data_IF_863158025052
#
_entry.id   IF_863158025052
#
_cell.length_a   1.000
_cell.length_b   1.000
_cell.length_c   1.000
_cell.angle_alpha   90.00
_cell.angle_beta   90.00
_cell.angle_gamma   90.00
#
_symmetry.space_group_name_H-M   'P 1'
#
loop_
_entity.id
_entity.type
_entity.pdbx_description
1 polymer ?
#
# COMPACT_ATOMS: atom_id res chain seq x y z
N UNK A 1 -23.97 -50.85 10.59
CA UNK A 1 -22.76 -50.01 10.47
C UNK A 1 -23.24 -48.70 9.89
N UNK A 2 -22.99 -47.70 10.60
CA UNK A 2 -23.10 -46.77 9.81
C UNK A 2 -23.11 -44.83 10.21
N UNK A 3 -22.55 -44.31 11.27
CA UNK A 3 -22.75 -43.39 11.91
C UNK A 3 -21.32 -42.34 11.44
N UNK A 4 -20.98 -41.60 10.48
CA UNK A 4 -19.82 -40.70 10.31
C UNK A 4 -20.36 -39.30 9.87
N UNK A 5 -21.37 -38.68 9.34
CA UNK A 5 -21.72 -37.71 8.87
C UNK A 5 -21.70 -36.39 9.73
N UNK A 6 -22.78 -36.68 10.96
CA UNK A 6 -22.84 -35.31 11.71
C UNK A 6 -21.71 -34.81 12.74
N UNK A 7 -20.43 -35.67 13.06
CA UNK A 7 -19.42 -35.68 13.53
C UNK A 7 -18.51 -34.54 12.46
N UNK A 8 -18.16 -34.50 11.53
CA UNK A 8 -17.55 -33.67 10.83
C UNK A 8 -18.39 -32.48 10.63
N UNK A 9 -19.08 -31.97 10.57
CA UNK A 9 -19.72 -30.94 10.39
C UNK A 9 -19.79 -29.90 11.67
N UNK A 10 -20.06 -30.86 13.05
CA UNK A 10 -19.62 -30.32 14.37
C UNK A 10 -17.87 -29.77 14.80
N UNK A 11 -16.90 -30.54 13.94
CA UNK A 11 -15.72 -30.38 13.93
C UNK A 11 -15.58 -28.92 13.30
N UNK A 12 -16.14 -28.78 11.83
CA UNK A 12 -16.14 -27.20 10.98
C UNK A 12 -16.73 -26.19 11.65
N UNK A 13 -17.59 -26.42 12.53
CA UNK A 13 -17.94 -25.05 13.08
C UNK A 13 -17.02 -24.83 14.79
N UNK A 14 -16.24 -25.64 15.21
CA UNK A 14 -15.41 -25.43 16.20
C UNK A 14 -14.47 -24.53 16.35
N UNK A 15 -14.11 -24.25 14.89
CA UNK A 15 -13.10 -23.25 14.64
C UNK A 15 -13.76 -22.01 15.28
N UNK A 16 -13.50 -21.48 16.63
CA UNK A 16 -13.53 -20.12 16.76
C UNK A 16 -12.86 -18.85 15.57
N UNK A 17 -14.29 -18.66 14.95
CA UNK A 17 -13.96 -17.65 14.38
C UNK A 17 -14.75 -17.03 15.43
N UNK A 18 -13.55 -16.42 16.61
CA UNK A 18 -13.66 -15.27 17.35
C UNK A 18 -13.85 -14.09 16.39
N UNK A 19 -15.10 -13.63 16.32
CA UNK A 19 -15.26 -12.36 15.63
C UNK A 19 -14.82 -11.55 16.43
N UNK A 20 -13.62 -10.99 15.81
CA UNK A 20 -13.03 -10.27 16.61
C UNK A 20 -13.76 -9.10 16.74
N UNK A 21 -14.06 -8.66 17.70
CA UNK A 21 -14.66 -7.56 18.15
C UNK A 21 -13.95 -6.23 17.61
N UNK A 22 -14.56 -5.41 17.02
CA UNK A 22 -13.94 -4.45 16.72
C UNK A 22 -13.06 -3.51 17.89
N UNK A 23 -11.77 -3.30 17.97
CA UNK A 23 -11.32 -2.58 19.27
C UNK A 23 -11.94 -1.19 19.57
N UNK A 24 -12.32 -1.34 20.73
CA UNK A 24 -12.73 -0.18 21.21
C UNK A 24 -12.13 0.34 21.87
N UNK A 25 -12.28 1.95 22.59
CA UNK A 25 -11.43 2.78 22.95
C UNK A 25 -11.08 2.25 24.62
N UNK A 26 -12.27 1.77 25.16
CA UNK A 26 -12.08 1.11 26.49
C UNK A 26 -10.93 0.01 26.59
N UNK A 27 -11.01 -1.02 25.87
CA UNK A 27 -9.89 -1.97 25.67
C UNK A 27 -8.34 -1.27 25.71
N UNK A 28 -8.25 -0.20 24.86
CA UNK A 28 -6.80 0.82 25.22
C UNK A 28 -6.03 0.89 26.41
N UNK A 29 -5.38 0.78 26.47
CA UNK A 29 -4.39 0.90 27.77
C UNK A 29 -3.45 2.82 27.43
N UNK A 30 -4.42 3.13 28.56
CA UNK A 30 -3.75 4.42 28.42
C UNK A 30 -2.28 4.46 29.06
N UNK A 31 -1.29 5.47 28.52
CA UNK A 31 0.09 5.50 29.06
C UNK A 31 0.27 7.29 28.65
N UNK A 32 1.72 7.22 29.39
CA UNK A 32 2.60 8.47 29.55
C UNK A 32 3.57 7.81 28.45
N UNK A 33 3.92 9.19 27.67
CA UNK A 33 4.74 8.92 26.35
C UNK A 33 5.69 10.42 26.75
N UNK A 34 6.87 10.05 26.42
CA UNK A 34 8.32 11.14 26.14
C UNK A 34 9.19 10.45 25.56
N UNK A 35 9.97 11.28 24.91
CA UNK A 35 10.92 10.86 23.55
C UNK A 35 12.48 12.10 23.82
N UNK A 36 13.84 11.61 23.82
CA UNK A 36 14.76 12.39 23.47
C UNK A 36 15.66 11.97 22.27
N UNK A 37 16.33 12.99 21.63
CA UNK A 37 17.86 12.89 20.65
C UNK A 37 18.80 12.27 21.34
N UNK A 38 19.24 11.46 20.65
CA UNK A 38 20.66 10.52 21.06
C UNK A 38 21.65 11.26 20.47
N UNK A 39 21.22 11.28 19.27
CA UNK A 39 22.25 11.40 18.18
C UNK A 39 21.54 12.05 17.16
N UNK A 40 22.23 13.50 16.12
CA UNK A 40 22.07 14.31 14.71
C UNK A 40 23.02 14.23 14.19
N UNK A 41 22.65 13.57 12.92
CA UNK A 41 23.78 13.51 12.16
C UNK A 41 25.13 12.65 12.47
N UNK A 42 25.21 11.50 13.36
CA UNK A 42 26.02 10.62 14.16
C UNK A 42 26.71 11.43 15.30
N UNK A 43 26.45 12.56 15.31
CA UNK A 43 27.18 13.39 16.53
C UNK A 43 26.03 13.67 18.09
N UNK A 44 26.65 13.64 18.72
CA UNK A 44 25.87 13.97 20.11
C UNK A 44 24.89 15.24 19.90
N UNK A 45 23.54 15.77 20.41
CA UNK A 45 23.48 16.60 19.88
C UNK A 45 24.15 18.17 20.82
N UNK A 46 23.58 19.46 20.65
CA UNK A 46 24.48 20.50 21.23
C UNK A 46 23.83 20.45 22.99
N UNK A 47 24.17 21.25 23.64
CA UNK A 47 23.40 21.55 24.75
C UNK A 47 22.36 22.42 24.41
N UNK A 48 22.38 23.34 23.82
CA UNK A 48 21.48 24.34 23.55
C UNK A 48 20.45 23.69 22.54
N UNK A 49 21.10 22.97 21.56
CA UNK A 49 20.10 22.73 20.46
C UNK A 49 18.87 21.81 20.98
N UNK A 50 18.08 22.88 19.98
CA UNK A 50 16.26 22.47 20.39
C UNK A 50 15.64 21.43 19.44
N UNK A 51 14.89 20.97 19.78
CA UNK A 51 14.20 19.66 19.45
C UNK A 51 12.67 19.40 19.98
N UNK A 52 11.84 19.49 18.74
CA UNK A 52 10.66 19.51 19.09
C UNK A 52 9.95 17.82 18.79
N UNK A 53 9.32 17.35 19.68
CA UNK A 53 8.30 16.15 19.34
C UNK A 53 6.86 16.20 19.37
N UNK A 54 5.99 15.71 18.04
CA UNK A 54 4.98 15.50 18.45
C UNK A 54 4.55 14.46 18.78
N UNK A 55 3.54 13.81 19.44
CA UNK A 55 3.00 11.91 19.76
C UNK A 55 1.83 12.23 19.67
N UNK A 56 1.40 11.47 18.53
CA UNK A 56 0.28 10.71 17.82
C UNK A 56 -0.57 10.40 19.23
N UNK A 57 -2.24 10.70 19.41
CA UNK A 57 -2.93 11.73 18.36
C UNK A 57 -2.59 13.32 19.31
N UNK A 58 -2.29 13.37 20.42
CA UNK A 58 -1.62 14.39 21.05
C UNK A 58 -1.70 15.61 19.99
N UNK A 59 -0.65 15.58 19.36
CA UNK A 59 -0.20 16.40 18.62
C UNK A 59 0.13 18.12 19.06
N UNK A 60 0.62 18.04 20.27
CA UNK A 60 1.03 19.32 20.84
C UNK A 60 2.72 19.17 20.18
N UNK A 61 2.78 20.48 20.69
CA UNK A 61 4.25 20.75 20.26
C UNK A 61 5.66 20.33 21.76
N UNK A 62 6.28 19.28 21.69
CA UNK A 62 7.11 19.03 23.08
C UNK A 62 8.22 19.02 23.00
N UNK A 63 9.05 20.25 23.62
CA UNK A 63 10.31 20.56 23.48
C UNK A 63 11.52 19.62 24.41
N UNK A 64 12.79 19.09 23.80
CA UNK A 64 13.85 19.27 24.67
C UNK A 64 14.99 19.76 23.73
N UNK A 65 16.43 20.04 24.84
CA UNK A 65 17.23 20.60 24.46
C UNK A 65 18.59 19.50 24.56
N UNK A 66 19.39 19.63 23.75
CA UNK A 66 20.20 18.42 23.58
C UNK A 66 19.88 16.89 23.89
N UNK A 67 20.20 16.84 24.55
CA UNK A 67 19.93 14.63 24.79
C UNK A 67 19.32 15.05 26.30
N UNK A 68 18.55 16.01 26.47
CA UNK A 68 17.38 15.91 27.32
C UNK A 68 15.93 15.39 26.95
N UNK A 69 15.13 14.46 28.18
CA UNK A 69 14.08 14.08 27.91
C UNK A 69 12.95 15.49 27.42
N UNK A 70 12.14 15.46 26.78
CA UNK A 70 10.69 16.29 27.18
C UNK A 70 10.03 15.92 28.23
N UNK A 71 9.40 16.47 28.44
CA UNK A 71 8.37 16.33 29.73
C UNK A 71 7.38 14.89 29.14
N UNK A 72 6.89 14.35 30.29
CA UNK A 72 6.13 13.62 30.24
C UNK A 72 4.52 13.58 29.95
N UNK A 73 4.04 13.12 28.57
CA UNK A 73 2.83 13.93 27.44
C UNK A 73 1.86 12.30 27.87
N UNK A 74 0.47 12.97 28.37
CA UNK A 74 -0.49 11.37 28.90
C UNK A 74 -1.47 11.73 27.91
N UNK A 75 -1.44 10.19 27.19
CA UNK A 75 -2.86 9.86 26.18
C UNK A 75 -3.32 8.63 27.10
N UNK A 76 -4.88 9.75 26.82
CA UNK A 76 -5.79 9.25 27.28
C UNK A 76 -6.53 8.57 26.27
N UNK A 77 -8.03 7.56 26.86
CA UNK A 77 -8.70 7.54 26.04
C UNK A 77 -9.58 8.08 24.84
N UNK A 78 -10.02 9.49 25.31
CA UNK A 78 -10.39 10.71 24.78
C UNK A 78 -9.38 10.88 23.29
N UNK A 79 -8.12 11.23 23.53
CA UNK A 79 -7.50 11.39 22.83
C UNK A 79 -7.22 10.40 21.99
N UNK A 80 -6.88 8.96 22.14
CA UNK A 80 -6.86 7.76 21.28
C UNK A 80 -8.09 7.74 20.54
N UNK A 81 -9.37 7.69 21.53
CA UNK A 81 -10.77 7.89 20.67
C UNK A 81 -10.32 8.23 18.47
N UNK A 82 -9.96 9.52 19.13
CA UNK A 82 -9.87 9.36 17.50
C UNK A 82 -9.21 9.33 16.29
N UNK A 83 -8.23 8.76 17.06
CA UNK A 83 -7.04 7.95 16.14
C UNK A 83 -7.43 7.03 15.70
N UNK A 84 -8.34 6.11 16.69
CA UNK A 84 -9.04 5.04 15.84
C UNK A 84 -9.84 5.03 15.24
N UNK A 85 -10.32 6.31 14.89
CA UNK A 85 -11.17 6.48 13.17
C UNK A 85 -10.45 7.35 12.26
N UNK A 86 -8.79 6.99 12.35
CA UNK A 86 -8.21 7.44 11.55
C UNK A 86 -7.35 5.97 10.58
N UNK A 87 -6.87 5.96 9.99
CA UNK A 87 -6.15 5.40 8.78
C UNK A 87 -4.57 5.16 9.63
N UNK A 88 -4.13 4.00 9.60
CA UNK A 88 -4.58 2.62 9.09
C UNK A 88 -5.64 2.13 10.84
N UNK A 89 -5.33 2.21 11.60
CA UNK A 89 -6.83 1.87 12.60
C UNK A 89 -8.38 1.68 12.38
N UNK A 90 -8.67 2.63 11.21
CA UNK A 90 -10.14 2.53 10.38
C UNK A 90 -9.88 0.78 9.37
N UNK A 91 -8.89 0.17 9.24
CA UNK A 91 -8.74 -0.42 8.43
C UNK A 91 -8.31 -1.80 9.61
N UNK A 92 -7.24 -1.94 10.46
CA UNK A 92 -7.15 -3.06 11.08
C UNK A 92 -8.45 -3.58 11.95
N UNK A 93 -9.39 -2.60 12.21
CA UNK A 93 -10.48 -2.79 13.04
C UNK A 93 -9.86 -3.91 14.16
N UNK A 94 -8.74 -3.88 14.68
CA UNK A 94 -8.24 -4.58 15.76
C UNK A 94 -6.67 -4.17 16.28
N UNK A 95 -6.39 -5.69 17.49
CA UNK A 95 -4.72 -4.91 17.31
C UNK A 95 -3.67 -5.24 16.09
N UNK A 96 -2.87 -4.65 16.21
CA UNK A 96 -2.22 -3.26 17.25
C UNK A 96 -3.20 -1.90 16.87
N UNK A 97 -3.02 -1.12 18.33
CA UNK A 97 -3.49 0.24 17.39
C UNK A 97 -2.09 1.05 17.56
N UNK A 98 -2.69 1.80 16.36
CA UNK A 98 -1.34 2.49 15.63
C UNK A 98 -1.38 3.91 15.91
N UNK A 99 -0.30 4.06 16.80
CA UNK A 99 0.17 5.48 16.71
C UNK A 99 1.97 6.14 16.03
N UNK A 100 2.09 6.85 16.72
CA UNK A 100 3.26 6.95 16.68
C UNK A 100 4.45 8.89 16.85
N UNK A 101 5.55 8.91 16.16
CA UNK A 101 6.35 10.00 17.34
C UNK A 101 6.73 10.84 15.85
N UNK A 102 6.16 12.29 15.61
CA UNK A 102 7.29 12.88 14.92
C UNK A 102 8.57 13.66 15.42
N UNK A 103 9.45 14.16 14.69
CA UNK A 103 10.66 14.62 15.18
C UNK A 103 10.89 15.75 14.45
N UNK A 104 11.77 16.78 15.34
CA UNK A 104 12.16 17.62 13.91
C UNK A 104 13.19 19.09 15.07
N UNK A 105 14.46 19.53 14.28
CA UNK A 105 14.20 19.29 13.10
C UNK A 105 14.96 17.78 12.94
N UNK A 106 14.90 17.35 11.74
CA UNK A 106 14.99 15.64 11.33
C UNK A 106 16.48 16.29 10.31
N UNK A 107 17.83 15.08 10.37
CA UNK A 107 19.29 15.46 9.74
C UNK A 107 19.21 14.04 9.77
N UNK A 108 19.23 13.40 8.36
CA UNK A 108 20.18 12.09 8.41
C UNK A 108 21.30 11.63 9.03
N UNK A 109 21.86 10.65 9.88
CA UNK A 109 20.82 9.94 10.61
C UNK A 109 20.60 10.44 11.76
N UNK A 110 19.29 10.64 12.72
CA UNK A 110 18.71 11.11 13.87
C UNK A 110 18.30 9.47 14.85
N UNK A 111 19.01 9.80 15.71
CA UNK A 111 19.15 8.57 17.03
C UNK A 111 18.39 9.05 17.68
N UNK A 112 16.71 8.89 18.16
CA UNK A 112 15.69 8.96 19.39
C UNK A 112 15.61 7.67 20.37
N UNK A 113 15.45 8.15 21.24
CA UNK A 113 14.57 7.20 22.03
C UNK A 113 13.42 7.35 22.55
N UNK A 114 12.58 6.96 22.46
CA UNK A 114 11.19 7.07 23.53
C UNK A 114 10.66 6.45 24.18
N UNK A 115 10.04 6.40 25.03
CA UNK A 115 9.60 5.80 26.76
C UNK A 115 8.10 6.10 26.64
N UNK A 116 7.24 4.82 26.46
CA UNK A 116 6.06 4.80 27.09
C UNK A 116 5.60 4.23 28.15
N UNK A 117 5.52 4.53 29.11
CA UNK A 117 5.20 4.37 30.81
C UNK A 117 3.03 3.69 30.47
N UNK A 118 2.72 3.14 31.12
CA UNK A 118 1.77 2.68 30.89
C UNK A 118 1.42 3.04 32.16
N UNK A 119 -0.23 3.52 32.28
CA UNK A 119 -0.74 3.95 33.81
C UNK A 119 -1.44 2.89 34.41
N UNK A 120 -1.91 2.05 33.74
CA UNK A 120 -2.25 0.88 34.44
C UNK A 120 -1.36 -0.11 35.46
N UNK A 121 -0.49 0.09 35.00
CA UNK A 121 0.80 -1.15 35.89
C UNK A 121 2.29 -0.24 36.31
N UNK A 122 2.15 1.08 35.45
CA UNK A 122 3.63 1.50 36.02
C UNK A 122 4.61 1.28 34.99
N UNK A 123 4.32 -0.07 33.96
CA UNK A 123 5.40 -0.94 33.02
C UNK A 123 6.13 0.60 32.23
N UNK A 124 7.58 0.90 32.34
CA UNK A 124 7.31 1.95 31.01
C UNK A 124 8.58 0.66 30.04
N UNK A 125 8.43 1.05 28.76
CA UNK A 125 8.41 0.27 27.75
C UNK A 125 9.94 1.31 27.12
N UNK A 126 10.96 0.97 27.04
CA UNK A 126 12.12 1.65 26.32
C UNK A 126 11.97 1.56 24.21
N UNK A 127 12.10 2.46 23.60
CA UNK A 127 11.80 1.89 21.83
C UNK A 127 13.33 2.96 21.30
N UNK A 128 14.15 2.53 20.74
CA UNK A 128 15.05 3.19 20.03
C UNK A 128 14.85 2.97 18.35
N UNK A 129 15.36 4.11 17.52
CA UNK A 129 15.07 4.46 16.44
C UNK A 129 15.88 5.42 15.90
N UNK A 130 17.07 4.96 14.30
CA UNK A 130 17.32 5.45 13.58
C UNK A 130 16.60 6.11 12.37
N UNK A 131 16.77 7.39 12.37
CA UNK A 131 15.46 7.72 11.64
C UNK A 131 16.16 8.82 10.56
N UNK A 132 15.78 8.47 9.08
CA UNK A 132 16.09 9.28 8.30
C UNK A 132 14.71 10.05 7.50
N UNK A 133 14.24 10.21 8.33
CA UNK A 133 12.83 10.98 7.68
C UNK A 133 12.17 11.31 9.50
N UNK A 134 10.88 11.85 9.96
CA UNK A 134 10.69 12.84 10.98
C UNK A 134 9.82 11.49 12.04
N UNK A 135 9.81 10.78 10.84
CA UNK A 135 8.45 9.58 11.80
C UNK A 135 8.75 8.59 12.23
N UNK A 136 8.45 8.18 13.32
CA UNK A 136 8.39 6.70 14.60
C UNK A 136 7.30 6.04 14.51
N UNK A 137 7.03 4.98 13.67
CA UNK A 137 5.27 4.41 14.66
C UNK A 137 5.52 3.80 15.72
N UNK A 138 4.60 3.92 16.24
CA UNK A 138 3.95 3.62 17.60
C UNK A 138 3.25 2.23 17.41
N UNK A 139 3.59 0.97 17.99
CA UNK A 139 2.16 0.27 17.85
C UNK A 139 2.21 -0.17 19.57
N UNK A 140 0.73 -0.47 19.76
CA UNK A 140 0.22 -0.79 21.37
C UNK A 140 -0.77 -2.34 21.06
N UNK A 141 -0.15 -3.03 22.08
CA UNK A 141 -1.44 -3.83 21.89
C UNK A 141 -1.30 -4.93 23.23
N UNK A 142 -2.45 -6.31 23.88
CA UNK A 142 -2.62 -6.32 24.78
C UNK A 142 -1.77 -7.82 24.31
N UNK A 143 -1.25 -8.28 25.65
CA UNK A 143 -0.28 -9.64 24.89
C UNK A 143 -1.17 -10.73 25.38
N UNK A 144 -1.51 -11.57 24.64
CA UNK A 144 -2.36 -12.60 24.69
C UNK A 144 -2.53 -13.89 26.07
N UNK A 145 -1.26 -14.12 26.48
CA UNK A 145 -1.39 -14.68 27.16
C UNK A 145 -1.67 -14.13 28.83
N UNK A 146 -1.95 -13.11 28.83
CA UNK A 146 -2.01 -12.45 30.36
C UNK A 146 -2.20 -11.25 30.45
N UNK A 147 -2.69 -10.48 29.38
CA UNK A 147 -3.63 -9.30 28.71
C UNK A 147 -2.76 -8.11 29.34
N UNK A 148 -0.96 -8.11 29.21
CA UNK A 148 -0.59 -7.46 29.96
C UNK A 148 -0.51 -6.63 28.54
N UNK A 149 -0.49 -4.83 28.93
CA UNK A 149 0.11 -3.65 27.77
C UNK A 149 1.16 -4.15 26.96
N UNK A 150 1.48 -3.68 25.86
CA UNK A 150 2.72 -3.95 25.49
C UNK A 150 3.11 -2.91 24.40
N UNK A 151 4.23 -2.35 24.11
CA UNK A 151 4.44 -1.00 22.99
C UNK A 151 5.94 -1.45 22.32
N UNK A 152 5.63 -0.88 20.77
CA UNK A 152 7.03 -1.34 20.35
C UNK A 152 6.80 -0.56 19.21
N UNK A 153 8.24 -0.33 18.22
CA UNK A 153 8.52 0.23 17.21
C UNK A 153 7.78 -0.87 15.97
N UNK A 154 7.38 -0.46 14.69
CA UNK A 154 7.51 -1.24 14.06
C UNK A 154 8.11 -2.72 13.73
N UNK A 155 9.40 -1.81 13.53
CA UNK A 155 10.48 -2.69 13.47
C UNK A 155 10.32 -3.86 14.70
N UNK A 156 10.44 -3.59 15.65
CA UNK A 156 9.95 -4.29 17.05
C UNK A 156 9.01 -5.64 16.91
N UNK A 157 7.85 -4.96 16.39
CA UNK A 157 6.86 -5.31 16.48
C UNK A 157 6.61 -6.84 15.28
N UNK A 158 7.36 -6.32 14.39
CA UNK A 158 7.48 -7.40 13.15
C UNK A 158 8.15 -8.47 13.28
N UNK A 159 9.19 -8.62 14.22
CA UNK A 159 10.28 -9.20 14.62
C UNK A 159 9.50 -10.79 14.97
N UNK A 160 8.16 -10.88 15.06
CA UNK A 160 7.32 -11.85 14.95
C UNK A 160 7.34 -12.78 13.66
N UNK A 161 7.03 -11.80 12.63
CA UNK A 161 7.12 -12.43 11.21
C UNK A 161 8.41 -12.58 10.58
N UNK A 162 9.65 -12.07 10.86
CA UNK A 162 11.17 -12.12 10.44
C UNK A 162 11.44 -13.56 11.38
N UNK A 163 11.11 -13.63 12.58
CA UNK A 163 11.43 -15.08 12.57
C UNK A 163 11.16 -16.24 12.03
N UNK A 164 10.44 -16.23 11.22
CA UNK A 164 9.99 -16.80 10.04
C UNK A 164 11.13 -17.23 8.59
N UNK A 165 11.27 -15.77 8.57
CA UNK A 165 12.21 -15.89 7.73
C UNK A 165 13.88 -15.95 7.96
N UNK A 166 14.34 -15.86 8.90
CA UNK A 166 15.42 -15.96 9.69
C UNK A 166 16.26 -17.30 9.86
N UNK A 167 15.32 -18.54 9.62
CA UNK A 167 15.35 -19.64 9.26
C UNK A 167 15.48 -20.62 8.16
N UNK A 168 15.48 -19.38 7.31
CA UNK A 168 15.80 -18.92 5.27
C UNK A 168 16.81 -18.49 5.18
N UNK A 169 18.05 -18.96 4.27
CA UNK A 169 19.09 -18.73 3.68
C UNK A 169 19.29 -19.25 2.57
N UNK A 170 18.88 -18.71 1.28
CA UNK A 170 18.75 -19.26 0.18
C UNK A 170 20.02 -19.63 -0.51
N UNK A 171 21.05 -19.89 -0.83
CA UNK A 171 22.74 -19.95 -1.18
C UNK A 171 22.07 -19.55 -2.80
N UNK A 172 23.20 -18.77 -2.79
CA UNK A 172 23.18 -18.04 -4.27
C UNK A 172 23.22 -19.19 -5.52
N UNK A 173 23.74 -20.36 -5.36
CA UNK A 173 23.46 -21.28 -6.08
C UNK A 173 22.01 -21.60 -6.86
N UNK A 174 21.00 -21.65 -5.76
CA UNK A 174 19.96 -21.98 -5.80
C UNK A 174 18.41 -20.72 -5.85
N UNK A 175 19.07 -19.37 -5.99
CA UNK A 175 18.89 -18.66 -6.32
C UNK A 175 17.74 -18.30 -7.80
N UNK A 176 16.82 -18.23 -7.95
CA UNK A 176 16.33 -18.14 -9.36
C UNK A 176 17.20 -16.83 -10.29
N UNK A 177 17.87 -17.15 -11.57
CA UNK A 177 18.40 -16.76 -12.24
C UNK A 177 18.02 -16.59 -13.94
N UNK A 178 16.82 -17.02 -13.98
CA UNK A 178 16.16 -16.48 -15.27
C UNK A 178 14.81 -15.73 -15.15
N UNK A 179 13.95 -15.83 -13.68
CA UNK A 179 12.89 -14.66 -13.38
C UNK A 179 12.76 -13.62 -12.43
N UNK A 180 12.67 -12.64 -12.63
CA UNK A 180 12.55 -12.25 -11.12
C UNK A 180 11.57 -12.89 -10.20
N UNK A 181 11.93 -12.93 -8.96
CA UNK A 181 10.68 -13.19 -8.40
C UNK A 181 10.43 -11.47 -7.33
N UNK A 182 9.62 -11.02 -6.95
CA UNK A 182 9.36 -9.38 -6.79
C UNK A 182 8.77 -9.26 -5.51
N UNK A 183 8.75 -8.52 -4.37
CA UNK A 183 7.83 -8.44 -3.09
C UNK A 183 8.65 -7.04 -2.85
N UNK A 184 8.07 -7.00 -1.49
CA UNK A 184 8.54 -5.28 -0.66
C UNK A 184 8.65 -5.52 0.57
N UNK A 185 9.16 -5.19 1.32
CA UNK A 185 9.27 -4.45 2.57
C UNK A 185 8.42 -3.21 2.92
N UNK A 186 7.28 -3.04 3.11
CA UNK A 186 6.42 -2.06 3.58
C UNK A 186 6.86 -1.67 4.76
N UNK A 187 7.76 -0.56 4.67
CA UNK A 187 8.40 0.45 5.99
C UNK A 187 6.68 1.12 6.51
N UNK A 188 6.39 1.33 7.67
CA UNK A 188 5.34 2.22 8.03
C UNK A 188 6.03 3.35 8.11
N UNK A 189 7.22 3.62 8.72
CA UNK A 189 7.66 4.71 9.38
C UNK A 189 9.46 4.92 8.66
N UNK A 190 9.76 5.81 9.41
CA UNK A 190 11.62 6.15 8.67
C UNK A 190 12.22 5.29 9.86
N UNK A 191 12.53 4.34 10.13
CA UNK A 191 13.51 3.72 11.07
C UNK A 191 14.17 2.64 9.74
N UNK A 192 15.43 3.14 9.70
CA UNK A 192 16.45 2.89 8.62
C UNK A 192 16.80 1.37 8.74
N UNK A 193 16.78 1.33 10.20
CA UNK A 193 17.11 -0.45 10.40
C UNK A 193 15.97 -1.53 9.70
N UNK A 194 15.01 -0.76 10.45
CA UNK A 194 13.39 -1.85 9.98
C UNK A 194 13.82 -2.01 8.49
N UNK A 195 13.77 -0.97 7.81
CA UNK A 195 13.61 -1.10 6.26
C UNK A 195 15.14 -2.11 5.98
N UNK A 196 16.27 -2.07 6.35
CA UNK A 196 17.60 -2.62 6.37
C UNK A 196 17.17 -4.37 6.78
N UNK A 197 16.55 -4.57 8.02
CA UNK A 197 16.31 -6.07 8.50
C UNK A 197 15.71 -6.33 7.57
N UNK A 198 14.19 -5.79 6.93
CA UNK A 198 13.00 -6.52 6.05
C UNK A 198 13.97 -6.53 4.99
N UNK A 199 14.73 -5.69 4.35
CA UNK A 199 15.20 -5.97 2.76
C UNK A 199 16.01 -6.96 3.16
N UNK A 200 17.13 -7.28 3.65
CA UNK A 200 18.08 -8.10 3.94
C UNK A 200 16.82 -9.45 4.16
N UNK A 201 15.75 -9.89 5.26
CA UNK A 201 15.43 -10.84 5.08
C UNK A 201 14.59 -11.43 3.71
N UNK A 202 14.07 -10.63 2.96
CA UNK A 202 13.65 -10.80 1.57
C UNK A 202 14.75 -11.23 0.99
N UNK A 203 15.60 -10.59 0.94
CA UNK A 203 16.59 -10.84 -0.22
C UNK A 203 17.71 -12.04 0.33
N UNK A 204 17.85 -12.60 1.82
CA UNK A 204 18.08 -14.10 2.06
C UNK A 204 16.71 -15.47 1.92
N UNK A 205 15.89 -14.83 1.66
CA UNK A 205 14.42 -15.57 1.22
C UNK A 205 14.62 -15.92 0.01
N UNK A 206 15.41 -15.48 -1.00
CA UNK A 206 15.41 -15.38 -2.41
C UNK A 206 14.88 -14.83 -3.20
N UNK A 207 14.12 -13.51 -2.75
CA UNK A 207 13.91 -12.55 -3.56
C UNK A 207 14.69 -11.59 -4.48
N UNK A 208 14.50 -12.07 -5.66
CA UNK A 208 16.09 -11.17 -6.47
C UNK A 208 15.77 -9.86 -7.34
N UNK A 209 14.37 -9.38 -6.88
CA UNK A 209 14.18 -7.71 -6.93
C UNK A 209 13.24 -7.68 -6.11
N UNK A 210 13.52 -6.33 -5.51
CA UNK A 210 12.41 -5.86 -4.45
C UNK A 210 11.88 -4.39 -4.85
N UNK A 211 10.70 -4.19 -4.11
CA UNK A 211 9.87 -3.08 -4.67
C UNK A 211 10.16 -2.35 -3.33
N UNK A 212 11.10 -0.78 -4.20
CA UNK A 212 11.34 0.12 -2.87
C UNK A 212 11.24 1.95 -3.55
N UNK A 213 11.00 3.12 -2.59
CA UNK A 213 10.47 4.19 -3.27
C UNK A 213 12.08 4.62 -3.79
N UNK A 214 12.01 5.43 -4.65
CA UNK A 214 13.17 6.44 -4.90
C UNK A 214 13.87 6.96 -4.13
N UNK A 215 15.11 6.52 -3.49
CA UNK A 215 15.64 6.75 -2.34
C UNK A 215 17.06 6.53 -1.96
N UNK A 216 18.14 7.56 -2.29
CA UNK A 216 19.75 6.85 -2.10
C UNK A 216 19.73 6.36 -0.99
N UNK A 217 19.24 6.37 0.32
CA UNK A 217 19.02 5.55 1.56
C UNK A 217 18.94 4.37 1.12
N UNK A 218 17.38 4.09 0.14
CA UNK A 218 17.13 2.53 0.07
C UNK A 218 18.61 2.03 -0.86
N UNK A 219 18.55 2.66 -1.79
CA UNK A 219 19.74 2.71 -3.13
C UNK A 219 20.85 1.88 -1.99
N UNK A 220 21.39 2.10 -1.15
CA UNK A 220 22.55 1.76 -0.48
C UNK A 220 22.03 0.36 0.62
N UNK A 221 21.02 0.82 1.16
CA UNK A 221 20.73 -0.73 1.79
C UNK A 221 20.56 -1.96 0.52
N UNK A 222 19.92 -1.63 -0.05
CA UNK A 222 19.47 -2.69 -1.24
C UNK A 222 21.44 -3.58 -1.71
N UNK A 223 22.30 -2.58 -1.81
CA UNK A 223 23.92 -2.41 -2.27
C UNK A 223 24.26 -3.67 -1.18
N UNK A 224 24.26 -2.92 0.20
CA UNK A 224 24.61 -3.81 1.36
C UNK A 224 23.65 -5.24 1.42
N UNK A 225 22.54 -5.21 0.93
CA UNK A 225 21.93 -6.88 0.81
C UNK A 225 22.48 -7.22 -0.58
N UNK A 226 23.07 -6.74 -1.33
CA UNK A 226 23.31 -7.75 -2.59
C UNK A 226 22.12 -7.71 -3.44
N UNK A 227 21.35 -6.74 -3.29
CA UNK A 227 20.26 -6.64 -4.23
C UNK A 227 20.08 -5.49 -5.48
N UNK A 228 20.43 -5.92 -6.85
CA UNK A 228 20.88 -5.73 -7.80
C UNK A 228 19.94 -4.57 -8.33
N UNK A 229 18.51 -5.44 -8.62
CA UNK A 229 17.47 -5.27 -9.35
C UNK A 229 16.34 -4.90 -8.34
N UNK A 230 15.27 -3.48 -8.72
CA UNK A 230 14.04 -3.02 -8.15
C UNK A 230 12.67 -3.37 -8.84
N UNK A 231 11.96 -3.09 -8.33
CA UNK A 231 10.83 -2.75 -8.67
C UNK A 231 9.51 -1.77 -8.16
N UNK A 232 8.68 -2.04 -8.91
CA UNK A 232 8.05 -0.75 -8.77
C UNK A 232 6.33 -0.60 -9.04
N UNK A 233 5.42 0.07 -7.94
CA UNK A 233 4.34 0.17 -8.20
C UNK A 233 3.66 1.39 -8.17
N UNK A 234 2.95 1.88 -9.30
CA UNK A 234 1.86 3.26 -8.75
C UNK A 234 0.15 2.60 -8.63
N UNK A 235 -0.19 3.72 -7.68
CA UNK A 235 -1.66 3.42 -7.67
C UNK A 235 -2.50 3.95 -9.35
N UNK A 236 -1.76 4.84 -9.71
CA UNK A 236 -2.58 4.87 -11.38
C UNK A 236 -1.68 5.57 -12.27
N UNK A 237 -1.70 5.49 -13.71
CA UNK A 237 -1.37 6.57 -14.52
C UNK A 237 -2.27 7.12 -14.74
N UNK A 238 -1.82 8.38 -15.44
CA UNK A 238 -2.98 9.23 -15.60
C UNK A 238 -4.14 9.12 -16.65
N UNK A 239 -5.12 9.23 -16.07
CA UNK A 239 -6.64 8.88 -16.52
C UNK A 239 -7.03 7.83 -15.66
N UNK A 240 -6.05 7.09 -14.62
CA UNK A 240 -6.44 5.79 -14.21
C UNK A 240 -6.17 4.90 -15.18
N UNK A 241 -7.18 3.54 -15.76
CA UNK A 241 -7.67 2.75 -16.83
C UNK A 241 -7.75 3.83 -17.97
N UNK A 242 -8.29 4.84 -17.88
CA UNK A 242 -9.06 5.22 -19.49
C UNK A 242 -8.60 7.03 -19.33
N UNK A 243 -8.73 7.35 -20.91
CA UNK A 243 -8.05 8.62 -21.48
C UNK A 243 -9.11 9.58 -21.61
N UNK A 244 -10.63 9.06 -20.74
CA UNK A 244 -11.35 10.27 -21.10
C UNK A 244 -11.36 11.41 -21.15
N UNK A 245 -10.87 11.79 -19.41
CA UNK A 245 -10.32 13.36 -19.49
C UNK A 245 -9.51 13.86 -20.80
N UNK A 246 -9.99 14.61 -21.66
CA UNK A 246 -9.16 14.67 -22.78
C UNK A 246 -8.08 16.07 -22.40
N UNK A 247 -8.74 16.53 -21.49
CA UNK A 247 -8.02 18.10 -21.33
C UNK A 247 -6.78 17.68 -19.92
N UNK A 248 -6.35 16.09 -19.71
CA UNK A 248 -5.79 16.22 -18.47
C UNK A 248 -4.54 14.74 -18.66
N UNK A 249 -5.83 13.97 -19.89
CA UNK A 249 -4.77 12.99 -20.05
C UNK A 249 -4.30 13.08 -21.66
N UNK A 250 -3.27 13.86 -21.99
CA UNK A 250 -3.04 13.88 -23.40
C UNK A 250 -1.22 13.20 -23.61
N UNK A 251 -1.24 12.60 -25.01
CA UNK A 251 0.39 12.03 -24.88
C UNK A 251 1.23 12.61 -23.91
N UNK A 252 1.56 13.94 -23.81
CA UNK A 252 2.39 14.43 -22.95
C UNK A 252 2.25 14.45 -21.61
N UNK A 253 1.06 14.28 -21.25
CA UNK A 253 1.41 14.32 -19.87
C UNK A 253 1.17 12.99 -19.48
N UNK A 254 1.00 11.79 -20.11
CA UNK A 254 1.77 10.63 -20.41
C UNK A 254 3.29 10.14 -20.65
N UNK A 255 3.42 10.99 -21.16
CA UNK A 255 5.41 10.54 -21.25
C UNK A 255 5.80 11.77 -19.98
N UNK A 256 5.51 12.96 -20.22
CA UNK A 256 5.69 14.11 -18.36
C UNK A 256 5.52 12.70 -17.36
N UNK A 257 4.65 12.19 -16.67
CA UNK A 257 4.40 11.22 -15.75
C UNK A 257 5.41 10.07 -15.93
N UNK A 258 5.73 9.46 -17.04
CA UNK A 258 6.74 8.16 -16.85
C UNK A 258 7.97 8.77 -16.87
N UNK A 259 8.24 10.26 -17.24
CA UNK A 259 9.67 10.63 -17.16
C UNK A 259 10.23 10.82 -15.81
N UNK A 260 8.54 11.81 -15.43
CA UNK A 260 8.87 11.94 -13.91
C UNK A 260 9.35 10.28 -12.88
N UNK A 261 8.30 9.28 -12.99
CA UNK A 261 8.83 8.20 -12.10
C UNK A 261 10.42 8.01 -12.30
N UNK A 262 10.95 7.58 -13.64
CA UNK A 262 12.40 7.36 -13.77
C UNK A 262 13.00 8.10 -13.47
N UNK A 263 12.93 9.52 -13.28
CA UNK A 263 13.56 10.48 -12.87
C UNK A 263 13.94 10.67 -11.18
N UNK A 264 13.13 10.35 -10.68
CA UNK A 264 13.08 9.73 -9.31
C UNK A 264 14.12 8.63 -8.98
N UNK A 265 14.05 8.01 -9.66
CA UNK A 265 15.35 6.37 -9.53
C UNK A 265 16.70 6.82 -9.91
N UNK A 266 17.12 8.19 -10.88
CA UNK A 266 17.80 8.75 -11.02
C UNK A 266 18.46 9.53 -10.54
N UNK A 267 17.79 10.66 -9.97
CA UNK A 267 18.30 11.18 -8.79
C UNK A 267 18.66 10.60 -8.19
N UNK A 268 18.15 9.73 -7.41
CA UNK A 268 18.30 8.69 -6.12
C UNK A 268 19.78 7.75 -6.66
N UNK A 269 20.14 8.05 -7.52
CA UNK A 269 21.55 6.61 -8.13
C UNK A 269 20.98 5.36 -8.09
N UNK A 270 19.83 5.65 -8.56
CA UNK A 270 19.26 4.01 -9.04
C UNK A 270 19.58 4.10 -10.80
N UNK A 271 20.51 3.21 -11.50
CA UNK A 271 20.45 2.85 -12.66
C UNK A 271 18.73 2.06 -13.01
N UNK A 272 18.34 3.11 -14.49
CA UNK A 272 16.98 2.74 -14.96
C UNK A 272 17.09 1.14 -15.14
N UNK A 273 18.12 1.13 -15.77
CA UNK A 273 18.40 -1.07 -16.22
C UNK A 273 18.06 -1.77 -15.30
N UNK A 274 18.19 -1.36 -13.58
CA UNK A 274 17.73 -2.46 -12.49
C UNK A 274 16.53 -2.50 -12.47
N UNK A 275 15.38 -1.65 -13.27
CA UNK A 275 14.15 -1.76 -12.85
C UNK A 275 13.49 -3.27 -13.53
N UNK A 276 13.52 -4.40 -12.50
CA UNK A 276 13.34 -5.28 -12.92
C UNK A 276 11.48 -5.57 -13.47
N UNK A 277 10.65 -4.96 -12.67
CA UNK A 277 9.31 -5.06 -12.95
C UNK A 277 8.76 -3.46 -12.28
N UNK A 278 7.26 -3.05 -13.53
CA UNK A 278 6.79 -1.49 -13.05
C UNK A 278 5.36 -2.15 -12.95
N UNK A 279 4.66 -2.29 -11.63
CA UNK A 279 3.57 -2.67 -11.56
C UNK A 279 2.61 -1.36 -11.87
N UNK A 280 2.11 -0.99 -13.30
CA UNK A 280 0.97 -0.22 -13.24
C UNK A 280 -0.01 -0.39 -13.02
N UNK A 281 -0.65 0.48 -11.81
CA UNK A 281 -2.26 0.58 -11.90
C UNK A 281 -2.66 -0.49 -10.62
N UNK A 282 -2.95 0.05 -9.86
CA UNK A 282 -4.08 -1.48 -8.68
C UNK A 282 -5.62 -1.55 -9.31
N UNK A 283 -5.66 -2.69 -9.58
CA UNK A 283 -6.94 -2.95 -9.73
C UNK A 283 -7.97 -2.57 -10.81
N UNK A 284 -7.27 -2.43 -11.79
CA UNK A 284 -8.44 -1.07 -12.23
C UNK A 284 -9.72 -1.29 -12.90
N UNK A 285 -10.34 -2.84 -12.48
CA UNK A 285 -12.03 -2.73 -13.03
C UNK A 285 -12.71 -2.11 -11.74
N UNK A 286 -12.07 -1.78 -10.69
CA UNK A 286 -12.57 -1.66 -9.37
C UNK A 286 -13.68 -0.37 -9.47
N UNK A 287 -13.65 0.49 -10.49
CA UNK A 287 -14.48 1.78 -10.85
C UNK A 287 -15.78 0.98 -11.74
N UNK A 288 -16.23 -0.48 -12.03
CA UNK A 288 -17.17 -0.43 -12.89
C UNK A 288 -18.15 -0.80 -12.18
N UNK A 289 -19.63 -0.10 -12.72
CA UNK A 289 -19.65 0.77 -13.49
C UNK A 289 -19.46 2.18 -13.89
N UNK A 290 -19.36 2.85 -12.70
CA UNK A 290 -19.16 3.99 -13.10
C UNK A 290 -18.19 4.99 -13.89
N UNK A 291 -17.48 3.90 -14.68
CA UNK A 291 -16.91 4.59 -16.20
C UNK A 291 -18.06 5.00 -17.07
N UNK A 292 -18.82 4.32 -17.14
CA UNK A 292 -19.98 4.65 -18.55
C UNK A 292 -19.98 6.14 -18.51
N UNK A 293 -20.36 6.96 -17.68
CA UNK A 293 -20.82 8.39 -16.87
C UNK A 293 -19.54 8.93 -17.55
N UNK A 294 -18.22 8.53 -17.40
CA UNK A 294 -16.90 9.28 -17.56
C UNK A 294 -17.04 8.97 -19.08
N UNK A 295 -16.96 8.01 -19.48
CA UNK A 295 -17.46 7.49 -21.17
C UNK A 295 -18.28 8.46 -21.97
N UNK A 296 -19.42 8.59 -21.41
CA UNK A 296 -20.58 9.71 -21.99
C UNK A 296 -20.33 11.04 -21.99
N UNK A 297 -19.79 11.80 -21.51
CA UNK A 297 -18.83 12.86 -21.41
C UNK A 297 -17.69 12.95 -21.93
N UNK A 298 -16.80 11.95 -22.73
CA UNK A 298 -16.14 12.60 -23.71
C UNK A 298 -16.44 12.23 -24.93
N UNK A 299 -16.96 12.99 -25.74
CA UNK A 299 -17.02 12.97 -27.48
C UNK A 299 -16.08 12.22 -28.30
N UNK A 300 -14.71 11.82 -27.64
CA UNK A 300 -13.61 11.09 -28.41
C UNK A 300 -13.65 9.72 -28.02
N UNK A 301 -14.14 8.93 -27.16
CA UNK A 301 -14.72 8.35 -25.88
C UNK A 301 -15.68 7.24 -26.27
N UNK A 302 -16.71 8.38 -26.82
CA UNK A 302 -18.35 8.14 -27.25
C UNK A 302 -17.86 7.55 -28.64
N UNK A 303 -17.24 8.53 -29.52
CA UNK A 303 -17.06 8.00 -31.01
C UNK A 303 -16.07 6.89 -31.02
N UNK A 304 -15.11 6.46 -30.10
CA UNK A 304 -14.30 5.14 -30.33
C UNK A 304 -15.62 4.36 -29.49
N UNK A 305 -16.13 4.23 -28.80
CA UNK A 305 -17.40 3.39 -28.37
C UNK A 305 -17.97 2.71 -29.63
N UNK A 306 -18.86 3.83 -30.14
CA UNK A 306 -19.49 3.62 -31.29
C UNK A 306 -18.54 2.78 -32.67
N UNK A 307 -17.27 3.37 -32.91
CA UNK A 307 -15.77 2.42 -34.00
C UNK A 307 -16.09 1.15 -33.38
N UNK A 308 -15.59 0.97 -31.71
CA UNK A 308 -15.65 -0.39 -31.85
C UNK A 308 -16.72 -1.40 -31.97
N UNK A 309 -18.04 -0.83 -32.11
CA UNK A 309 -19.20 -1.33 -32.06
C UNK A 309 -19.16 -1.41 -33.95
N UNK A 310 -19.16 -0.65 -34.40
CA UNK A 310 -19.29 -1.07 -35.88
C UNK A 310 -18.03 -1.97 -36.34
N UNK A 311 -17.03 -2.01 -35.73
CA UNK A 311 -16.01 -3.09 -36.52
C UNK A 311 -16.58 -4.27 -35.74
N UNK A 312 -17.07 -4.51 -34.88
CA UNK A 312 -17.63 -5.94 -34.68
C UNK A 312 -19.02 -6.16 -35.07
N UNK A 313 -19.38 -5.75 -36.25
CA UNK A 313 -20.48 -6.06 -37.21
C UNK A 313 -21.47 -5.31 -36.55
N UNK A 314 -21.71 -4.39 -35.65
CA UNK A 314 -23.18 -3.40 -34.80
C UNK A 314 -23.79 -2.48 -35.48
N UNK A 315 -25.29 -2.89 -36.22
CA UNK A 315 -25.71 -1.89 -36.98
C UNK A 315 -26.46 -1.47 -36.32
N UNK A 316 -27.16 -0.03 -36.17
CA UNK A 316 -28.59 0.40 -36.04
C UNK A 316 -29.33 -0.28 -35.51
N UNK A 317 -29.84 -1.63 -36.81
CA UNK A 317 -30.84 -2.04 -36.68
C UNK A 317 -30.91 -3.59 -35.66
N UNK A 318 -29.52 -3.98 -35.95
CA UNK A 318 -29.25 -5.27 -35.17
C UNK A 318 -29.28 -4.95 -33.41
N UNK A 319 -29.29 -3.38 -33.03
CA UNK A 319 -29.51 -2.83 -32.05
C UNK A 319 -30.60 -2.23 -31.13
N UNK A 320 -31.27 -2.43 -32.61
CA UNK A 320 -32.56 -2.11 -31.80
C UNK A 320 -32.62 -0.63 -31.84
N UNK A 321 -32.05 0.43 -32.55
CA UNK A 321 -31.86 2.09 -32.56
C UNK A 321 -32.15 2.50 -33.94
N UNK A 322 -32.37 3.82 -33.45
CA UNK A 322 -32.69 4.74 -34.90
C UNK A 322 -31.51 5.67 -35.21
N UNK A 323 -30.07 5.91 -34.50
CA UNK A 323 -29.49 6.56 -34.67
C UNK A 323 -28.25 6.55 -33.14
N UNK A 324 -27.19 6.40 -33.67
CA UNK A 324 -25.74 6.32 -33.12
C UNK A 324 -25.83 7.05 -31.79
N UNK A 325 -26.71 8.47 -31.73
CA UNK A 325 -26.73 8.97 -29.96
C UNK A 325 -27.45 8.38 -29.10
N UNK A 326 -28.24 7.46 -29.83
CA UNK A 326 -28.66 6.46 -28.87
C UNK A 326 -28.11 5.05 -28.39
N UNK A 327 -27.29 5.18 -29.06
CA UNK A 327 -26.39 4.02 -28.44
C UNK A 327 -25.07 4.11 -27.74
N UNK A 328 -25.23 3.95 -26.48
CA UNK A 328 -24.88 4.24 -25.09
C UNK A 328 -24.16 3.33 -23.97
N UNK A 329 -23.14 3.42 -23.56
CA UNK A 329 -23.30 1.91 -22.80
C UNK A 329 -24.54 1.68 -21.89
N UNK A 330 -24.77 0.97 -21.33
CA UNK A 330 -25.70 0.14 -20.74
C UNK A 330 -25.69 -0.96 -19.64
N UNK A 331 -25.86 -1.42 -18.54
CA UNK A 331 -25.45 -2.16 -17.69
C UNK A 331 -26.72 -3.25 -17.72
N UNK A 332 -26.55 -4.38 -16.74
CA UNK A 332 -27.53 -5.31 -16.96
C UNK A 332 -28.87 -5.10 -16.66
N UNK A 333 -29.25 -3.62 -15.95
CA UNK A 333 -30.27 -3.07 -14.87
C UNK A 333 -31.46 -2.68 -16.19
N UNK A 334 -30.38 -2.41 -17.11
CA UNK A 334 -31.16 -1.66 -18.42
C UNK A 334 -31.10 -2.46 -19.70
N UNK A 335 -31.08 -4.01 -19.78
CA UNK A 335 -31.82 -5.07 -20.61
C UNK A 335 -32.92 -5.65 -20.97
N UNK A 336 -33.50 -4.99 -21.98
CA UNK A 336 -34.94 -5.23 -22.15
C UNK A 336 -35.61 -6.02 -23.70
N UNK A 337 -34.50 -6.07 -24.43
CA UNK A 337 -34.49 -6.44 -25.61
C UNK A 337 -33.30 -7.17 -25.99
N UNK A 338 -33.77 -8.40 -27.59
CA UNK A 338 -32.33 -8.63 -28.02
C UNK A 338 -31.56 -7.75 -28.37
N UNK A 339 -31.67 -6.35 -28.76
CA UNK A 339 -30.65 -5.56 -29.11
C UNK A 339 -29.83 -5.34 -27.74
N UNK A 340 -30.52 -4.97 -26.68
CA UNK A 340 -29.71 -4.90 -25.36
C UNK A 340 -29.25 -5.62 -24.81
N UNK A 341 -29.43 -6.86 -25.05
CA UNK A 341 -28.47 -8.26 -24.49
C UNK A 341 -27.44 -7.94 -25.50
N UNK A 342 -26.93 -7.66 -27.25
CA UNK A 342 -25.94 -7.13 -28.08
C UNK A 342 -25.54 -6.24 -27.33
N UNK A 343 -25.77 -4.82 -27.11
CA UNK A 343 -25.13 -3.55 -26.79
C UNK A 343 -24.87 -3.93 -25.02
N UNK A 344 -25.47 -4.69 -24.29
CA UNK A 344 -24.07 -5.39 -23.08
C UNK A 344 -23.64 -5.46 -23.24
N UNK A 345 -22.94 -6.92 -24.19
CA UNK A 345 -22.31 -7.55 -24.27
C UNK A 345 -21.35 -7.10 -25.09
N UNK A 346 -21.66 -6.24 -26.02
CA UNK A 346 -20.28 -5.34 -26.29
C UNK A 346 -20.15 -4.29 -25.39
N UNK A 347 -20.42 -3.79 -24.96
CA UNK A 347 -20.33 -2.70 -23.62
C UNK A 347 -19.34 -3.27 -22.49
N UNK A 348 -19.05 -4.48 -21.95
CA UNK A 348 -18.55 -5.02 -20.92
C UNK A 348 -17.31 -5.37 -21.61
N UNK A 349 -17.22 -5.67 -22.87
CA UNK A 349 -16.10 -5.79 -23.76
C UNK A 349 -15.14 -4.90 -24.26
N UNK A 350 -16.18 -3.60 -24.53
CA UNK A 350 -15.09 -2.31 -24.76
C UNK A 350 -14.25 -1.94 -23.78
N UNK A 351 -14.63 -2.20 -22.33
CA UNK A 351 -13.76 -1.41 -21.54
C UNK A 351 -13.23 -2.35 -21.31
N UNK A 352 -12.54 -3.35 -21.24
CA UNK A 352 -11.53 -4.34 -20.74
C UNK A 352 -10.47 -4.10 -22.09
N UNK A 353 -11.25 -3.91 -23.36
CA UNK A 353 -10.13 -3.18 -24.75
C UNK A 353 -10.19 -1.91 -24.74
N UNK A 354 -10.67 -0.81 -24.42
CA UNK A 354 -10.36 0.52 -24.43
C UNK A 354 -8.90 0.76 -22.86
N UNK A 355 -9.49 0.01 -21.93
CA UNK A 355 -8.28 0.03 -21.02
C UNK A 355 -7.34 -0.57 -21.15
N UNK A 356 -6.85 -1.98 -21.98
CA UNK A 356 -5.94 -2.38 -22.24
C UNK A 356 -5.32 -1.46 -23.41
N UNK A 357 -6.15 -0.74 -24.30
CA UNK A 357 -5.51 0.19 -24.83
C UNK A 357 -4.55 1.69 -24.05
N UNK A 358 -5.50 2.06 -23.71
CA UNK A 358 -4.75 3.40 -22.44
C UNK A 358 -3.71 2.41 -21.90
N UNK A 359 -3.38 1.69 -21.34
CA UNK A 359 -2.41 0.95 -20.65
C UNK A 359 -1.03 0.58 -21.60
N UNK A 360 -1.64 -0.08 -22.79
CA UNK A 360 -0.49 0.10 -23.97
C UNK A 360 0.41 1.46 -24.12
N UNK A 361 -0.83 2.44 -23.90
CA UNK A 361 0.37 3.52 -24.24
C UNK A 361 1.41 4.28 -22.92
N UNK A 362 0.75 4.00 -21.80
CA UNK A 362 1.10 4.40 -20.56
C UNK A 362 2.35 3.14 -20.69
N UNK A 363 2.42 2.14 -20.95
CA UNK A 363 3.53 1.22 -21.13
C UNK A 363 4.68 1.60 -21.75
N UNK A 364 3.86 1.96 -23.16
CA UNK A 364 5.28 2.49 -23.75
C UNK A 364 5.90 3.34 -23.49
N UNK A 365 4.93 4.57 -22.82
CA UNK A 365 5.87 5.97 -21.86
C UNK A 365 6.77 5.59 -21.16
N UNK A 366 6.65 4.02 -20.35
CA UNK A 366 7.32 3.71 -19.19
C UNK A 366 8.78 3.28 -19.63
N UNK A 367 8.43 2.03 -20.76
CA UNK A 367 9.56 1.80 -21.75
C UNK A 367 10.37 2.51 -22.20
N UNK A 368 9.98 3.75 -22.74
CA UNK A 368 11.03 4.68 -23.06
C UNK A 368 11.75 5.42 -22.00
N UNK A 369 10.62 5.75 -20.86
CA UNK A 369 11.54 7.13 -19.43
C UNK A 369 12.77 5.52 -18.72
N UNK A 370 12.90 4.82 -18.89
CA UNK A 370 13.31 3.78 -18.11
C UNK A 370 14.56 2.98 -19.06
N UNK A 371 14.39 3.32 -20.48
CA UNK A 371 15.47 3.45 -21.48
C UNK A 371 15.87 1.89 -22.43
N UNK A 372 14.70 0.63 -21.68
CA UNK A 372 14.60 -0.60 -22.50
C UNK A 372 13.21 -1.24 -22.18
N UNK A 373 13.59 -2.61 -22.30
CA UNK A 373 12.57 -3.55 -22.58
C UNK A 373 12.21 -3.72 -20.84
N UNK A 374 11.41 -2.71 -20.77
CA UNK A 374 10.58 -2.85 -18.78
C UNK A 374 9.35 -3.69 -18.90
N UNK A 375 9.75 -4.97 -18.22
CA UNK A 375 8.22 -5.97 -18.15
C UNK A 375 7.35 -4.27 -16.86
N UNK A 376 6.21 -4.24 -17.74
CA UNK A 376 4.83 -3.33 -16.95
C UNK A 376 4.05 -4.39 -17.14
N UNK A 377 3.42 -4.57 -15.93
CA UNK A 377 2.09 -5.74 -15.53
C UNK A 377 0.79 -4.31 -14.94
N UNK A 378 0.02 -5.00 -14.93
CA UNK A 378 -1.43 -4.53 -13.82
C UNK A 378 -1.82 -5.71 -13.38
N UNK A 379 -2.36 -5.87 -11.94
CA UNK A 379 -3.26 -6.65 -11.52
C UNK A 379 -4.79 -6.37 -11.68
N UNK A 380 -4.92 -7.27 -12.58
CA UNK A 380 -6.35 -7.09 -13.59
C UNK A 380 -6.96 -8.04 -12.56
N UNK A 381 -7.83 -7.69 -11.72
CA UNK A 381 -9.34 -7.93 -11.32
C UNK A 381 -10.33 -8.71 -11.30
N UNK A 382 -10.60 -10.35 -11.63
CA UNK A 382 -11.45 -10.99 -12.79
C UNK A 382 -12.74 -10.42 -11.93
N UNK A 383 -13.64 -8.90 -12.31
CA UNK A 383 -14.73 -8.66 -11.97
C UNK A 383 -16.36 -9.15 -12.37
N UNK A 384 -15.58 -10.86 -12.83
CA UNK A 384 -17.03 -11.42 -13.11
C UNK A 384 -17.82 -12.40 -11.90
N UNK A 385 -17.16 -11.64 -11.14
CA UNK A 385 -17.04 -12.52 -9.50
C UNK A 385 -18.37 -11.95 -9.08
N UNK A 386 -19.74 -12.68 -9.15
CA UNK A 386 -20.85 -12.73 -8.34
C UNK A 386 -20.77 -13.15 -7.16
N UNK A 387 -19.28 -14.04 -6.59
CA UNK A 387 -18.93 -14.21 -5.89
C UNK A 387 -17.80 -13.52 -5.08
N UNK A 388 -17.82 -12.27 -4.63
CA UNK A 388 -17.28 -11.65 -4.02
C UNK A 388 -18.54 -11.48 -2.60
N UNK A 389 -18.48 -13.22 -1.85
CA UNK A 389 -19.05 -13.25 -0.84
C UNK A 389 -18.13 -12.44 0.16
N UNK A 390 -18.55 -11.97 1.06
CA UNK A 390 -17.73 -11.21 2.42
C UNK A 390 -17.46 -12.67 3.21
N UNK A 391 -15.83 -13.07 2.64
CA UNK A 391 -15.58 -13.91 3.32
C UNK A 391 -15.08 -13.38 4.81
N UNK A 392 -15.02 -13.95 6.05
CA UNK A 392 -14.29 -13.29 7.67
C UNK A 392 -13.16 -12.77 7.37
N UNK A 393 -12.20 -13.00 6.44
CA UNK A 393 -10.76 -12.55 5.74
C UNK A 393 -10.66 -11.55 4.99
N UNK A 394 -11.91 -11.60 4.14
CA UNK A 394 -11.37 -10.29 2.48
C UNK A 394 -11.26 -8.72 3.63
N UNK A 395 -9.90 -8.21 3.20
CA UNK A 395 -9.63 -7.04 3.91
C UNK A 395 -10.27 -5.80 2.67
N UNK A 396 -10.88 -5.98 2.06
CA UNK A 396 -12.02 -5.02 1.20
C UNK A 396 -12.95 -4.81 2.01
N UNK A 397 -13.50 -3.48 2.55
CA UNK A 397 -14.90 -2.89 3.49
C UNK A 397 -16.14 -2.88 2.30
#
# INVERSE_FOLDING_TARGET
MKPHLWTMVAVLLACEAVARGRLDVEQLPEYDIRARVVQLEGKDPQQDQTVVFYFYPDRAAHRATGSQWCPWVRIDRQKMAAQLHRYPNTHLRGWPYVSGVRVQPIVDPTRIEVEVRFVENGQVVRIEATLSGPQLGLLLWRRKSDDMPQAASPRQYNQRYWRAFAQVDLPDKYRPKQFPIVDRYIGTDNDTRAWKEGIEALSRAGFTALMVPPSRKLQSILQEAGVNRIAWAVYSPPGYAFDYDEKKVTPEAIERWAQQQADGYRRSGFDPSQMALFAMSDEPGWYYPAMYRALEKSPRAVQRFHEYLRRNGMTLESLGRSDWKQVRPIGPSQVRTSGDRRLFYWTCRFFAWDSARHFATCREALTRAFGGDLPVVTNWNFFGGRFYVSGPVANNP
#
